data_IF_424243214423
#
_entry.id   IF_424243214423
#
_cell.length_a   1.000
_cell.length_b   1.000
_cell.length_c   1.000
_cell.angle_alpha   90.00
_cell.angle_beta   90.00
_cell.angle_gamma   90.00
#
_symmetry.space_group_name_H-M   'P 1'
#
loop_
_entity.id
_entity.type
_entity.pdbx_description
1 polymer ?
#
# COMPACT_ATOMS: atom_id res chain seq x y z
N UNK A 1 -5.08 -12.67 -0.56
CA UNK A 1 -3.96 -11.75 0.05
C UNK A 1 -3.98 -10.01 -0.93
N UNK A 2 -3.54 -9.39 -0.57
CA UNK A 2 -3.04 -7.95 -1.85
C UNK A 2 -1.73 -7.80 -1.97
N UNK A 3 -1.68 -6.86 -3.19
CA UNK A 3 -0.70 -6.76 -3.31
C UNK A 3 -1.00 -5.05 -4.07
N UNK A 4 -0.09 -3.70 -3.28
CA UNK A 4 -0.23 -2.60 -3.03
C UNK A 4 0.66 -1.54 -3.61
N UNK A 5 0.19 -0.77 -4.82
CA UNK A 5 1.71 -0.40 -4.94
C UNK A 5 1.22 1.39 -4.52
N UNK A 6 2.37 2.06 -3.89
CA UNK A 6 2.35 3.10 -3.52
C UNK A 6 2.70 4.38 -4.79
N UNK A 7 2.07 5.02 -4.18
CA UNK A 7 2.87 6.14 -4.85
C UNK A 7 4.30 6.83 -4.55
N UNK A 8 5.41 5.86 -4.40
CA UNK A 8 6.66 6.23 -4.00
C UNK A 8 7.60 6.25 -5.15
N UNK A 9 8.59 6.65 -5.49
CA UNK A 9 9.40 6.93 -6.32
C UNK A 9 10.90 6.99 -5.69
N UNK A 10 11.76 6.13 -5.54
CA UNK A 10 13.14 5.68 -5.86
C UNK A 10 14.01 7.00 -6.29
N UNK A 11 15.35 7.04 -5.49
CA UNK A 11 15.46 7.71 -5.89
C UNK A 11 16.52 8.32 -7.42
N UNK A 12 15.88 7.07 -7.85
CA UNK A 12 15.97 7.11 -9.68
C UNK A 12 14.83 7.34 -10.47
N UNK A 13 14.17 7.70 -10.08
CA UNK A 13 12.72 8.12 -10.15
C UNK A 13 11.92 6.46 -10.62
N UNK A 14 12.02 5.85 -10.15
CA UNK A 14 11.70 4.58 -10.82
C UNK A 14 10.43 4.01 -9.59
N UNK A 15 9.23 3.46 -9.38
CA UNK A 15 8.55 2.66 -9.14
C UNK A 15 8.68 1.85 -7.83
N UNK A 16 8.50 2.11 -6.55
CA UNK A 16 8.87 1.34 -5.23
C UNK A 16 8.11 -0.23 -5.77
N UNK A 17 8.75 -1.49 -5.12
CA UNK A 17 8.09 -2.37 -5.19
C UNK A 17 7.14 -2.71 -4.09
N UNK A 18 5.79 -3.24 -5.07
CA UNK A 18 5.11 -3.63 -4.71
C UNK A 18 4.54 -4.54 -3.33
N UNK A 19 3.93 -3.68 -1.94
CA UNK A 19 3.66 -4.45 -0.98
C UNK A 19 2.36 -5.64 -0.99
N UNK A 20 3.35 -6.75 -0.64
CA UNK A 20 2.47 -8.33 -0.25
C UNK A 20 1.97 -7.81 0.99
N UNK A 21 0.91 -7.94 1.29
CA UNK A 21 0.21 -8.16 3.29
C UNK A 21 -1.07 -7.97 2.84
N UNK A 22 -1.51 -8.23 3.94
CA UNK A 22 -3.51 -8.62 4.23
C UNK A 22 -3.98 -7.13 5.24
N UNK A 23 -4.97 -6.79 3.99
CA UNK A 23 -5.82 -5.82 4.66
C UNK A 23 -6.48 -6.25 6.04
N UNK A 24 -6.27 -5.91 7.34
CA UNK A 24 -6.73 -6.27 8.41
C UNK A 24 -8.36 -5.22 8.72
N UNK A 25 -8.04 -4.05 7.88
CA UNK A 25 -9.16 -2.85 8.18
C UNK A 25 -8.70 -1.84 7.53
N UNK A 26 -9.79 -0.74 7.49
CA UNK A 26 -9.20 1.16 7.06
C UNK A 26 -10.29 1.49 8.48
N UNK A 27 -9.88 2.90 8.19
CA UNK A 27 -10.25 4.12 9.57
C UNK A 27 -10.26 5.43 9.16
N UNK A 28 -11.02 6.35 8.28
CA UNK A 28 -10.92 7.50 7.83
C UNK A 28 -10.13 7.15 6.26
N UNK A 29 -9.32 7.93 6.05
CA UNK A 29 -8.64 7.65 4.96
C UNK A 29 -7.63 6.80 5.03
N UNK A 30 -6.82 5.73 5.52
CA UNK A 30 -6.08 4.88 5.92
C UNK A 30 -6.82 3.69 6.04
N UNK A 31 -5.18 2.65 5.40
CA UNK A 31 -5.69 0.98 5.34
C UNK A 31 -4.80 0.95 6.51
N UNK A 32 -5.14 -0.05 7.34
CA UNK A 32 -4.25 -1.08 8.11
C UNK A 32 -4.06 -2.42 7.94
N UNK A 33 -2.54 -2.60 7.87
CA UNK A 33 -1.88 -3.84 7.27
C UNK A 33 -1.75 -4.90 8.36
N UNK A 34 -1.18 -5.73 8.23
CA UNK A 34 -0.74 -7.24 9.09
C UNK A 34 0.35 -6.73 9.80
N UNK A 35 1.17 -5.51 9.47
CA UNK A 35 2.52 -5.65 9.77
C UNK A 35 2.25 -3.83 11.16
N UNK A 36 1.43 -3.55 11.29
CA UNK A 36 0.86 -2.35 11.97
C UNK A 36 1.33 -1.23 11.79
N UNK A 37 1.55 -1.60 10.10
CA UNK A 37 1.79 -0.19 9.23
C UNK A 37 0.42 0.59 8.69
N UNK A 38 0.10 1.23 9.05
CA UNK A 38 -1.22 2.57 8.37
C UNK A 38 -0.50 3.10 7.01
N UNK A 39 -1.43 3.11 6.11
CA UNK A 39 -0.73 3.36 4.67
C UNK A 39 -2.29 4.33 4.48
N UNK A 40 -2.18 6.12 3.57
CA UNK A 40 -3.34 6.73 3.42
C UNK A 40 -3.48 6.08 1.76
N UNK A 41 -4.66 6.06 1.75
CA UNK A 41 -5.76 5.89 0.55
C UNK A 41 -5.25 6.70 -0.52
N UNK A 42 -4.74 8.08 -0.34
CA UNK A 42 -4.23 9.00 -1.31
C UNK A 42 -2.77 8.40 -1.59
N UNK A 43 -1.73 7.54 -0.98
CA UNK A 43 -0.66 7.23 -1.64
C UNK A 43 -0.65 5.84 -1.93
N UNK A 44 -1.94 5.33 -2.49
CA UNK A 44 -2.19 4.04 -3.30
C UNK A 44 -2.41 4.32 -4.03
N UNK A 45 -1.21 4.08 -5.13
CA UNK A 45 -1.62 3.69 -7.01
C UNK A 45 -2.84 3.05 -7.42
N UNK A 46 -2.19 1.23 -6.74
CA UNK A 46 -2.99 0.32 -7.14
C UNK A 46 -3.43 -0.70 -6.08
N UNK A 47 -4.11 -1.50 -6.46
CA UNK A 47 -4.35 -2.19 -5.27
C UNK A 47 -4.93 -3.68 -6.20
N UNK A 48 -4.00 -5.06 -6.31
CA UNK A 48 -4.68 -5.97 -6.84
C UNK A 48 -5.03 -7.07 -5.70
N UNK A 49 -5.94 -8.50 -6.18
CA UNK A 49 -6.46 -9.31 -5.27
C UNK A 49 -5.52 -10.45 -5.65
N UNK A 50 -5.03 -11.45 -4.74
CA UNK A 50 -3.64 -12.19 -5.14
C UNK A 50 -4.18 -13.35 -3.98
#
# INVERSE_FOLDING_TARGET
MVNIQLNELDVNGKQTPDLKTHILGYQDEMIILDNKKSISMDDIRHIELT
#
